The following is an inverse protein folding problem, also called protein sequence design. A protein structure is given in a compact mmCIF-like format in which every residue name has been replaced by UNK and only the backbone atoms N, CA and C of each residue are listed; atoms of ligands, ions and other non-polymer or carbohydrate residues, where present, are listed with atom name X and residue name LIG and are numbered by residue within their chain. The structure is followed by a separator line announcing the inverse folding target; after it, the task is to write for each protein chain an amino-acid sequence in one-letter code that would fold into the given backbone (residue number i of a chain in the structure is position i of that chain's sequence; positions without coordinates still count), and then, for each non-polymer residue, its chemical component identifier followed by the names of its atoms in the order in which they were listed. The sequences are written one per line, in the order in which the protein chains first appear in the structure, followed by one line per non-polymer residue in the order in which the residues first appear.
data_IF_934249482573
#
_entry.id   IF_934249482573
#
_cell.length_a   1.000
_cell.length_b   1.000
_cell.length_c   1.000
_cell.angle_alpha   90.00
_cell.angle_beta   90.00
_cell.angle_gamma   90.00
#
_symmetry.space_group_name_H-M   'P 1'
#
loop_
_entity.id
_entity.type
_entity.pdbx_description
1 polymer ?
#
# COMPACT_ATOMS: atom_id res chain seq x y z
N UNK A 1 -3.14 -15.54 -7.01
CA UNK A 1 -2.90 -14.25 -6.90
C UNK A 1 -2.81 -13.73 -5.34
N UNK A 2 -1.99 -14.24 -4.68
CA UNK A 2 -2.44 -13.24 -3.26
C UNK A 2 -1.58 -11.78 -3.77
N UNK A 3 -2.26 -10.77 -3.82
CA UNK A 3 -2.40 -9.60 -3.64
C UNK A 3 -2.32 -8.63 -2.78
N UNK A 4 -1.03 -8.78 -2.01
CA UNK A 4 -0.54 -7.97 -0.99
C UNK A 4 -0.89 -6.32 -1.00
N UNK A 5 -2.08 -6.00 -0.47
CA UNK A 5 -2.32 -4.54 -0.59
C UNK A 5 -0.94 -3.89 0.33
N UNK A 6 -0.23 -3.23 0.01
CA UNK A 6 0.76 -1.86 0.73
C UNK A 6 0.77 -0.37 0.39
N UNK A 7 0.64 0.38 1.48
CA UNK A 7 0.94 1.81 1.06
C UNK A 7 2.34 2.06 1.41
N UNK A 8 2.37 3.09 0.75
CA UNK A 8 3.78 3.84 0.24
C UNK A 8 3.51 4.93 1.47
N UNK A 9 5.45 5.14 2.40
CA UNK A 9 5.38 6.15 3.31
C UNK A 9 6.20 6.64 2.22
N UNK A 10 5.95 8.50 2.85
CA UNK A 10 6.82 9.51 2.50
C UNK A 10 8.13 9.36 2.27
N UNK A 11 9.44 9.84 1.74
CA UNK A 11 10.99 9.65 1.88
C UNK A 11 10.96 10.61 2.88
N UNK A 12 10.27 11.43 3.12
CA UNK A 12 10.50 12.47 4.21
C UNK A 12 9.98 12.20 5.42
N UNK A 13 9.17 11.84 5.75
CA UNK A 13 8.54 11.25 6.81
C UNK A 13 7.34 9.94 6.64
N UNK A 14 7.68 8.79 7.61
CA UNK A 14 7.57 7.70 7.77
C UNK A 14 5.98 7.34 7.77
N UNK A 15 5.94 8.64 9.03
CA UNK A 15 4.14 8.90 9.28
C UNK A 15 3.53 9.26 8.22
N UNK A 16 3.60 9.65 7.42
CA UNK A 16 2.90 10.06 6.03
C UNK A 16 2.70 9.41 4.79
N UNK A 17 1.57 9.09 4.67
CA UNK A 17 1.28 8.59 3.88
C UNK A 17 1.42 8.78 2.35
N UNK A 18 1.77 7.96 1.15
CA UNK A 18 1.87 9.44 -0.16
C UNK A 18 0.64 8.65 -1.39
N UNK A 19 0.66 7.25 -1.23
CA UNK A 19 0.08 6.30 -1.87
C UNK A 19 -0.28 5.09 -1.48
N UNK A 20 -1.26 4.34 -1.90
CA UNK A 20 -1.46 3.13 -1.76
C UNK A 20 -1.37 2.25 -3.36
N UNK A 21 -1.10 0.69 -2.99
CA UNK A 21 -0.51 -0.07 -4.16
C UNK A 21 -0.69 -1.32 -4.00
N UNK A 22 0.09 -2.64 -4.56
CA UNK A 22 0.31 -3.73 -4.16
C UNK A 22 1.63 -3.79 -5.13
N UNK A 23 2.63 -5.06 -4.00
CA UNK A 23 4.03 -5.66 -4.83
C UNK A 23 3.65 -6.40 -6.10
N UNK A 24 4.23 -6.30 -6.96
CA UNK A 24 4.52 -6.58 -7.95
C UNK A 24 5.57 -7.57 -8.17
N UNK A 25 6.76 -7.01 -7.98
CA UNK A 25 8.10 -8.25 -7.29
C UNK A 25 8.96 -7.48 -6.33
N UNK A 26 9.07 -8.15 -5.42
CA UNK A 26 9.46 -8.23 -4.03
C UNK A 26 11.27 -8.33 -4.04
N UNK A 27 11.77 -9.18 -5.43
CA UNK A 27 13.16 -9.76 -5.12
C UNK A 27 13.76 -9.28 -6.82
N UNK A 28 14.34 -8.47 -7.14
CA UNK A 28 15.22 -8.12 -8.68
C UNK A 28 14.30 -6.95 -8.96
N UNK A 29 13.43 -6.54 -8.23
CA UNK A 29 12.75 -4.92 -8.95
C UNK A 29 13.34 -4.35 -10.13
N UNK A 30 12.34 -4.60 -11.13
CA UNK A 30 12.64 -3.62 -12.26
C UNK A 30 12.62 -2.68 -13.18
N UNK A 31 13.02 -1.05 -12.06
CA UNK A 31 11.66 0.22 -12.58
C UNK A 31 12.95 0.74 -14.11
N UNK A 32 12.09 0.70 -15.30
CA UNK A 32 12.57 0.85 -16.21
C UNK A 32 13.83 0.53 -16.79
N UNK A 33 14.19 -1.04 -16.59
CA UNK A 33 14.85 -1.57 -17.26
C UNK A 33 16.39 -1.65 -15.91
N UNK A 34 16.56 -1.03 -15.01
CA UNK A 34 17.44 -0.96 -13.73
C UNK A 34 17.53 -1.52 -13.03
N UNK A 35 17.92 -2.67 -12.49
CA UNK A 35 17.86 -2.89 -10.89
C UNK A 35 17.78 -1.91 -9.97
N UNK A 36 16.50 -1.92 -9.21
CA UNK A 36 16.46 -1.03 -7.74
C UNK A 36 17.49 -1.11 -6.66
N UNK A 37 17.33 -2.47 -6.55
CA UNK A 37 18.70 -2.62 -6.16
C UNK A 37 18.06 -3.74 -4.53
N UNK A 38 18.83 -4.72 -3.96
CA UNK A 38 18.13 -5.47 -3.22
C UNK A 38 17.05 -5.01 -1.65
N UNK A 39 17.36 -3.46 -1.42
CA UNK A 39 16.55 -2.72 -0.68
C UNK A 39 15.52 -2.59 -0.73
N UNK A 40 14.84 -2.43 -2.39
CA UNK A 40 13.63 -1.78 -3.08
C UNK A 40 13.06 -3.05 -3.89
N UNK A 41 11.49 -2.44 -3.91
CA UNK A 41 10.40 -3.45 -4.51
C UNK A 41 9.88 -2.92 -5.41
N UNK A 42 9.32 -3.35 -6.26
CA UNK A 42 8.46 -3.42 -7.22
C UNK A 42 6.54 -2.83 -7.17
N UNK A 43 6.26 -2.27 -6.57
CA UNK A 43 4.90 -1.75 -6.31
C UNK A 43 4.13 -1.06 -7.72
N UNK A 44 2.59 -1.37 -8.09
CA UNK A 44 2.01 -1.04 -8.63
C UNK A 44 1.05 -0.05 -8.13
N UNK A 45 1.41 1.84 -8.22
CA UNK A 45 0.34 2.22 -7.64
C UNK A 45 -1.15 2.06 -8.35
N UNK A 46 -2.08 2.22 -6.99
CA UNK A 46 -3.72 1.68 -7.34
C UNK A 46 -4.41 2.90 -6.37
N UNK A 47 -3.69 3.84 -5.57
CA UNK A 47 -4.35 4.80 -5.29
C UNK A 47 -3.42 6.17 -4.69
N UNK A 48 -3.41 7.04 -5.44
CA UNK A 48 -2.58 8.27 -4.81
C UNK A 48 -3.35 9.33 -4.11
N UNK A 49 -2.02 9.16 -2.75
CA UNK A 49 -2.65 9.96 -1.58
C UNK A 49 -1.86 11.53 -1.44
N UNK A 50 -1.28 11.59 -1.66
CA UNK A 50 -0.09 12.75 -2.06
C UNK A 50 0.27 13.00 -3.75
N UNK A 51 -0.40 13.62 -4.34
CA UNK A 51 -0.15 13.90 -5.98
C UNK A 51 1.60 14.38 -6.12
N UNK A 52 1.61 15.32 -5.04
CA UNK A 52 2.74 16.09 -5.08
C UNK A 52 4.00 15.57 -4.65
N UNK A 53 3.93 14.21 -4.01
CA UNK A 53 5.24 13.42 -3.57
C UNK A 53 6.02 13.01 -4.61
N UNK A 54 7.42 13.45 -4.52
CA UNK A 54 8.45 13.07 -5.63
C UNK A 54 8.67 11.54 -5.24
N UNK A 55 8.63 10.82 -6.42
CA UNK A 55 9.03 9.34 -6.58
C UNK A 55 10.52 9.39 -6.14
N UNK A 56 10.73 8.14 -5.36
CA UNK A 56 12.21 7.60 -5.10
C UNK A 56 13.19 7.28 -6.69
N UNK A 57 12.60 7.42 -7.68
CA UNK A 57 13.00 6.85 -8.80
C UNK A 57 12.13 7.54 -10.01
N UNK A 58 12.06 8.93 -10.10
CA UNK A 58 11.65 8.95 -11.46
C UNK A 58 12.23 8.82 -12.38
N UNK A 59 11.29 8.54 -13.56
CA UNK A 59 11.97 7.81 -14.93
C UNK A 59 10.86 8.10 -15.84
N UNK A 60 11.14 8.32 -17.27
CA UNK A 60 10.87 8.48 -18.38
C UNK A 60 9.23 10.13 -17.99
N UNK A 61 8.26 9.76 -18.17
CA UNK A 61 7.11 11.09 -18.26
C UNK A 61 6.76 11.02 -16.28
N UNK A 62 7.07 9.91 -15.76
CA UNK A 62 6.52 9.13 -14.49
C UNK A 62 7.47 10.46 -13.55
N UNK A 63 7.28 11.45 -12.90
CA UNK A 63 8.04 11.92 -12.13
C UNK A 63 7.62 12.20 -10.68
N UNK A 64 5.86 12.29 -10.47
CA UNK A 64 5.70 12.26 -9.23
C UNK A 64 4.31 11.16 -8.83
N UNK A 65 4.47 11.30 -7.35
CA UNK A 65 3.27 9.93 -7.30
C UNK A 65 1.83 10.25 -8.34
N UNK A 66 1.30 11.50 -8.82
CA UNK A 66 0.29 11.71 -9.51
C UNK A 66 0.66 10.97 -10.60
N UNK A 67 1.80 10.54 -11.45
CA UNK A 67 1.86 10.34 -12.86
C UNK A 67 1.86 9.02 -12.85
N UNK A 68 2.27 8.46 -11.55
CA UNK A 68 2.58 6.84 -11.31
C UNK A 68 1.05 6.17 -11.19
N UNK A 69 -0.01 6.82 -11.21
CA UNK A 69 -1.10 5.46 -10.82
C UNK A 69 -1.00 4.26 -12.37
N UNK A 70 -1.22 3.48 -11.64
CA UNK A 70 -1.26 1.76 -12.69
C UNK A 70 0.40 1.87 -12.91
N UNK A 71 1.34 2.89 -12.88
CA UNK A 71 2.94 2.40 -12.70
C UNK A 71 3.97 1.32 -11.95
N UNK A 72 4.50 1.08 -12.46
CA UNK A 72 5.67 0.10 -11.04
C UNK A 72 6.45 0.77 -10.73
N UNK A 73 6.64 1.11 -9.72
CA UNK A 73 7.25 1.77 -8.71
C UNK A 73 8.27 1.62 -8.04
N UNK A 74 9.37 1.62 -8.15
CA UNK A 74 10.30 1.62 -7.41
C UNK A 74 9.97 2.05 -5.82
N UNK A 75 9.93 1.21 -4.67
CA UNK A 75 9.89 1.78 -3.41
C UNK A 75 10.75 0.92 -2.44
N UNK A 76 11.63 2.05 -1.47
CA UNK A 76 12.24 0.98 -0.64
C UNK A 76 11.01 0.32 0.74
N UNK A 77 11.96 -1.01 0.87
CA UNK A 77 11.14 -1.95 1.50
C UNK A 77 10.76 -1.24 3.03
N UNK A 78 11.56 -0.43 3.53
CA UNK A 78 11.72 0.02 4.77
C UNK A 78 10.47 0.91 5.00
N UNK A 79 10.16 2.07 3.88
CA UNK A 79 8.98 2.83 3.54
C UNK A 79 7.80 2.10 3.35
N UNK A 80 7.68 0.75 3.09
CA UNK A 80 6.43 0.04 2.10
C UNK A 80 6.29 -0.49 3.95
N UNK A 81 4.89 -0.36 4.22
CA UNK A 81 3.95 -1.02 5.03
C UNK A 81 2.44 -1.93 4.73
N UNK A 82 2.24 -2.81 5.02
CA UNK A 82 1.10 -3.46 4.80
C UNK A 82 -0.25 -2.49 5.48
N UNK A 83 -1.40 -2.58 4.55
CA UNK A 83 -2.29 -1.22 4.32
C UNK A 83 -2.55 -1.61 5.92
N UNK A 84 -2.84 -0.85 7.01
CA UNK A 84 -3.13 -0.92 8.41
C UNK A 84 -4.62 -0.67 8.12
N UNK A 85 -5.40 0.08 7.09
CA UNK A 85 -6.80 0.03 7.15
C UNK A 85 -7.37 -1.36 6.64
N UNK A 86 -6.95 -2.25 6.29
CA UNK A 86 -7.38 -3.49 5.52
C UNK A 86 -7.37 -4.12 7.52
N UNK A 87 -6.49 -3.94 8.08
CA UNK A 87 -6.64 -4.73 9.21
C UNK A 87 -7.56 -3.78 10.28
N UNK A 88 -7.85 -2.51 10.42
CA UNK A 88 -8.52 -1.81 10.95
C UNK A 88 -9.99 -2.31 10.55
N UNK A 89 -10.40 -2.36 9.29
CA UNK A 89 -11.67 -2.24 8.52
C UNK A 89 -12.06 -4.33 9.03
N UNK A 90 -11.28 -4.92 8.65
CA UNK A 90 -11.52 -6.20 9.36
C UNK A 90 -11.69 -6.54 10.76
N UNK A 91 -11.25 -5.41 11.52
CA UNK A 91 -11.42 -5.78 12.83
C UNK A 91 -12.75 -5.42 13.47
N UNK A 92 -12.94 -4.30 12.57
CA UNK A 92 -14.54 -3.65 12.48
C UNK A 92 -15.46 -4.36 12.31
N UNK A 93 -15.55 -5.13 11.27
CA UNK A 93 -16.33 -6.21 10.57
C UNK A 93 -16.07 -7.48 11.59
N UNK A 94 -15.06 -7.58 12.56
CA UNK A 94 -15.65 -8.80 12.91
C UNK A 94 -16.21 -8.38 14.37
N UNK A 95 -16.07 -6.77 14.85
CA UNK A 95 -16.29 -6.26 16.10
C UNK A 95 -17.41 -6.22 15.78
N UNK A 96 -18.55 -6.24 14.56
CA UNK A 96 -19.19 -5.71 14.32
C UNK A 96 -20.36 -6.72 14.15
N UNK A 97 -19.42 -8.19 13.69
CA UNK A 97 -20.22 -9.11 14.01
C UNK A 97 -20.20 -9.91 15.27
N UNK A 98 -19.30 -9.82 16.22
CA UNK A 98 -19.27 -9.78 17.24
C UNK A 98 -20.95 -9.77 18.26
N UNK A 99 -20.74 -7.99 18.09
CA UNK A 99 -21.69 -7.40 18.92
C UNK A 99 -23.20 -8.51 18.25
N UNK A 100 -23.34 -8.24 16.87
CA UNK A 100 -24.79 -8.75 16.41
C UNK A 100 -24.82 -10.53 17.33
N UNK A 101 -23.81 -11.05 16.46
CA UNK A 101 -24.18 -12.65 17.28
C UNK A 101 -24.45 -12.62 18.91
N UNK A 102 -24.33 -11.25 19.84
CA UNK A 102 -24.22 -11.08 21.21
C UNK A 102 -25.93 -11.15 21.40
N UNK A 103 -26.84 -10.48 20.61
CA UNK A 103 -28.17 -10.27 20.82
C UNK A 103 -29.51 -11.37 20.22
N UNK A 104 -28.72 -12.52 19.83
CA UNK A 104 -29.14 -14.02 19.85
C UNK A 104 -29.72 -14.67 21.41
N UNK A 105 -29.31 -14.29 22.17
CA UNK A 105 -29.43 -14.92 23.82
C UNK A 105 -30.25 -14.32 24.44
N UNK A 106 -30.14 -13.38 23.97
CA UNK A 106 -31.40 -12.36 25.15
C UNK A 106 -33.04 -12.26 24.91
N UNK A 107 -33.55 -12.59 23.65
CA UNK A 107 -34.71 -12.94 23.04
C UNK A 107 -35.38 -14.16 22.88
N UNK A 108 -35.16 -15.14 23.71
CA UNK A 108 -35.68 -16.01 24.56
C UNK A 108 -36.27 -16.04 25.80
N UNK A 109 -37.24 -15.49 26.43
CA UNK A 109 -37.79 -16.17 27.14
C UNK A 109 -39.37 -15.36 27.06
#
# INVERSE_FOLDING_TARGET
MQVHCVVLKSLGNINETVASGYVSEMEHARVNGEESGSDCCEIIIQSQMKKDACLLRPYGNIQTIEDSLGAPVAWPLSLVALDEILIDAIFDIIRARAFSNGLGHLLRK
#
